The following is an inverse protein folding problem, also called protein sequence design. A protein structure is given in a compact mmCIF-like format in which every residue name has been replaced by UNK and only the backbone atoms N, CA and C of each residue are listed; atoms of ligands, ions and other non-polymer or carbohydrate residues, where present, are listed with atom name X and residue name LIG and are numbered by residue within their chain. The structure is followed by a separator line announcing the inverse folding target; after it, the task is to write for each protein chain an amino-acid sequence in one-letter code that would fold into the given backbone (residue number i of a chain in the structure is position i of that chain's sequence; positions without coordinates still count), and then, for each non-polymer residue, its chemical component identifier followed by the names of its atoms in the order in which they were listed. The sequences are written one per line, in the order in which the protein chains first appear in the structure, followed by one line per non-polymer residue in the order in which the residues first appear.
data_IF_990089332876
#
_entry.id   IF_990089332876
#
_cell.length_a   1.000
_cell.length_b   1.000
_cell.length_c   1.000
_cell.angle_alpha   90.00
_cell.angle_beta   90.00
_cell.angle_gamma   90.00
#
_symmetry.space_group_name_H-M   'P 1'
#
loop_
_entity.id
_entity.type
_entity.pdbx_description
1 polymer ?
#
# COMPACT_ATOMS: atom_id res chain seq x y z
N UNK A 1 41.48 -67.13 53.73
CA UNK A 1 41.66 -66.90 52.22
C UNK A 1 39.78 -67.06 51.83
N UNK A 2 39.64 -65.82 51.29
CA UNK A 2 38.59 -65.40 50.46
C UNK A 2 38.17 -65.09 49.38
N UNK A 3 37.30 -65.69 48.33
CA UNK A 3 37.31 -65.50 47.13
C UNK A 3 36.80 -64.28 47.16
N UNK A 4 37.30 -63.40 45.79
CA UNK A 4 36.07 -62.17 45.18
C UNK A 4 35.60 -62.46 44.52
N UNK A 5 34.24 -62.08 44.55
CA UNK A 5 32.62 -62.12 43.32
C UNK A 5 33.02 -60.81 42.68
N UNK A 6 32.86 -61.44 41.68
CA UNK A 6 32.93 -60.48 39.99
C UNK A 6 31.30 -59.80 40.11
N UNK A 7 31.24 -59.15 39.98
CA UNK A 7 29.99 -58.67 39.32
C UNK A 7 30.37 -58.11 38.06
N UNK A 8 29.27 -59.23 37.27
CA UNK A 8 28.97 -58.26 35.53
C UNK A 8 28.03 -57.80 36.21
N UNK A 9 28.13 -56.15 35.68
CA UNK A 9 26.92 -55.35 35.01
C UNK A 9 26.49 -55.57 33.41
N UNK A 10 26.01 -56.05 33.34
CA UNK A 10 25.20 -56.13 31.96
C UNK A 10 24.31 -54.04 31.70
N UNK A 11 25.01 -53.51 30.63
CA UNK A 11 24.71 -52.11 30.77
C UNK A 11 24.02 -52.72 29.30
N UNK A 12 21.98 -52.08 29.77
CA UNK A 12 21.33 -52.14 28.37
C UNK A 12 21.71 -50.70 27.63
N UNK A 13 22.04 -50.79 26.38
CA UNK A 13 22.42 -49.83 26.21
C UNK A 13 20.65 -49.48 25.33
N UNK A 14 20.27 -48.34 25.36
CA UNK A 14 19.34 -47.86 25.21
C UNK A 14 19.43 -46.98 23.94
N UNK A 15 19.45 -48.00 23.02
CA UNK A 15 19.84 -46.75 21.13
C UNK A 15 18.49 -45.47 21.31
N UNK A 16 18.38 -44.81 21.64
CA UNK A 16 17.72 -43.57 21.12
C UNK A 16 18.05 -43.46 19.52
N UNK A 17 16.79 -43.83 19.05
CA UNK A 17 16.64 -43.59 17.31
C UNK A 17 16.19 -42.09 17.67
N UNK A 18 17.57 -41.48 16.97
CA UNK A 18 17.20 -40.24 16.69
C UNK A 18 15.97 -39.98 15.29
N UNK A 19 14.59 -39.86 15.61
CA UNK A 19 14.07 -39.50 13.89
C UNK A 19 14.14 -38.54 13.95
N UNK A 20 15.16 -37.69 12.75
CA UNK A 20 15.37 -36.84 12.08
C UNK A 20 13.94 -36.50 11.62
N UNK A 21 13.41 -35.38 12.27
CA UNK A 21 11.82 -34.75 11.20
C UNK A 21 12.94 -34.19 10.00
N UNK A 22 12.54 -34.73 9.24
CA UNK A 22 12.71 -33.80 7.90
C UNK A 22 11.94 -32.90 7.64
N UNK A 23 12.69 -31.46 8.00
CA UNK A 23 12.13 -30.28 7.17
C UNK A 23 11.19 -30.59 5.90
N UNK A 24 10.59 -30.10 5.82
CA UNK A 24 9.69 -29.70 4.34
C UNK A 24 11.15 -29.26 3.35
N UNK A 25 11.81 -30.04 2.61
CA UNK A 25 12.61 -28.88 1.58
C UNK A 25 12.15 -28.94 0.35
N UNK A 26 10.43 -28.57 0.51
CA UNK A 26 9.46 -28.07 -1.01
C UNK A 26 9.76 -26.48 -0.91
N UNK A 27 10.89 -25.71 -0.65
CA UNK A 27 11.02 -24.32 -0.98
C UNK A 27 11.29 -24.43 -2.50
N UNK A 28 10.54 -24.84 -3.29
CA UNK A 28 11.12 -24.60 -4.74
C UNK A 28 11.84 -23.50 -5.06
N UNK A 29 12.88 -23.04 -4.46
CA UNK A 29 13.77 -22.25 -5.00
C UNK A 29 13.79 -22.31 -6.94
N UNK A 30 12.83 -21.26 -7.49
CA UNK A 30 13.00 -21.42 -8.65
C UNK A 30 14.14 -20.79 -8.90
N UNK A 31 14.43 -20.14 -10.29
CA UNK A 31 15.17 -19.67 -10.96
C UNK A 31 15.55 -18.64 -10.22
N UNK A 32 16.49 -17.72 -9.60
CA UNK A 32 16.56 -16.53 -9.18
C UNK A 32 16.52 -15.47 -10.57
N UNK A 33 15.46 -14.93 -10.83
CA UNK A 33 14.74 -14.00 -11.68
C UNK A 33 16.00 -13.02 -11.79
N UNK A 34 16.72 -13.17 -12.74
CA UNK A 34 17.74 -12.26 -12.62
C UNK A 34 17.76 -10.31 -12.74
N UNK A 35 17.84 -10.12 -11.73
CA UNK A 35 17.10 -8.54 -11.98
C UNK A 35 17.27 -7.77 -13.32
N UNK A 36 15.66 -7.69 -13.68
CA UNK A 36 15.35 -6.57 -14.89
C UNK A 36 16.45 -5.45 -14.81
N UNK A 37 17.20 -4.75 -15.69
CA UNK A 37 17.78 -3.97 -16.14
C UNK A 37 16.49 -2.92 -15.95
N UNK A 38 16.56 -1.47 -14.85
CA UNK A 38 15.54 -0.14 -14.86
C UNK A 38 15.79 0.06 -16.71
N UNK A 39 15.01 0.29 -16.92
CA UNK A 39 14.97 0.52 -18.58
C UNK A 39 15.34 1.89 -18.54
N UNK A 40 16.19 2.00 -19.89
CA UNK A 40 17.27 3.50 -20.25
C UNK A 40 15.70 4.70 -20.34
N UNK A 41 14.81 4.36 -20.77
CA UNK A 41 13.97 5.08 -21.14
C UNK A 41 13.62 5.61 -20.21
N UNK A 42 13.01 6.92 -19.81
CA UNK A 42 13.06 8.05 -18.63
C UNK A 42 10.92 7.53 -18.67
N UNK A 43 10.08 7.17 -19.74
CA UNK A 43 8.80 7.28 -19.80
C UNK A 43 8.53 5.34 -19.41
N UNK A 44 9.65 4.48 -19.41
CA UNK A 44 9.17 3.34 -19.27
C UNK A 44 9.24 3.39 -17.14
N UNK A 45 8.22 2.80 -17.01
CA UNK A 45 8.30 2.86 -15.16
C UNK A 45 7.60 1.89 -14.73
N UNK A 46 7.38 0.90 -16.01
CA UNK A 46 7.55 -0.51 -15.40
C UNK A 46 8.28 -1.77 -14.71
N UNK A 47 7.98 -2.09 -13.47
CA UNK A 47 8.40 -2.80 -12.84
C UNK A 47 8.03 -2.50 -11.16
N UNK A 48 8.57 -3.48 -10.63
CA UNK A 48 8.07 -3.67 -8.95
C UNK A 48 8.73 -1.87 -7.96
N UNK A 49 7.95 -1.46 -7.17
CA UNK A 49 8.46 -0.33 -6.69
C UNK A 49 8.42 -0.84 -5.10
N UNK A 50 9.44 0.10 -4.03
CA UNK A 50 9.09 -0.25 -2.70
C UNK A 50 8.94 1.15 -2.32
N UNK A 51 8.05 1.79 -1.59
CA UNK A 51 8.33 3.45 -0.40
C UNK A 51 9.50 3.39 0.56
N UNK A 52 10.37 4.63 -0.16
CA UNK A 52 11.76 4.69 0.49
C UNK A 52 11.46 4.82 2.16
N UNK A 53 10.70 5.70 2.34
CA UNK A 53 10.29 6.38 3.43
C UNK A 53 9.43 6.20 4.08
N UNK A 54 8.18 5.29 4.69
CA UNK A 54 6.97 5.06 5.26
C UNK A 54 6.86 6.26 6.29
N UNK A 55 5.52 7.06 6.49
CA UNK A 55 5.32 7.92 7.32
C UNK A 55 3.65 7.55 7.06
N UNK A 56 2.96 7.60 7.95
CA UNK A 56 1.27 7.31 8.55
C UNK A 56 0.74 8.65 7.80
N UNK A 57 1.12 9.59 8.12
CA UNK A 57 0.41 10.72 7.38
C UNK A 57 1.53 10.96 6.60
N UNK A 58 0.80 11.60 5.11
CA UNK A 58 1.74 11.49 3.78
C UNK A 58 2.45 12.51 3.93
N UNK A 59 3.50 12.38 3.22
CA UNK A 59 4.58 13.65 3.70
C UNK A 59 4.06 14.70 2.63
N UNK A 60 3.63 15.86 3.30
CA UNK A 60 3.22 17.03 2.98
C UNK A 60 4.21 18.22 2.84
N UNK A 61 5.03 18.81 1.65
CA UNK A 61 5.30 19.44 1.69
C UNK A 61 5.84 20.90 2.44
N UNK A 62 4.66 20.77 3.12
CA UNK A 62 4.10 21.91 3.82
C UNK A 62 5.20 21.77 5.06
N UNK A 63 5.78 20.55 5.44
CA UNK A 63 6.10 19.88 7.08
C UNK A 63 5.04 20.24 8.02
N UNK A 64 4.06 20.57 7.88
CA UNK A 64 2.39 20.99 8.72
C UNK A 64 1.35 20.13 8.37
N UNK A 65 0.28 20.32 8.86
CA UNK A 65 -1.17 19.88 8.80
C UNK A 65 -1.56 20.19 7.49
N UNK A 66 -2.54 19.66 6.82
CA UNK A 66 -2.92 20.42 5.60
C UNK A 66 -3.65 21.61 6.27
N UNK A 67 -4.19 22.39 5.37
CA UNK A 67 -5.06 23.97 5.51
C UNK A 67 -6.25 23.93 5.20
N UNK A 68 -6.63 23.45 6.41
CA UNK A 68 -7.89 22.97 6.62
C UNK A 68 -8.85 24.17 6.65
N UNK A 69 -10.49 23.89 6.02
CA UNK A 69 -11.44 24.92 5.85
C UNK A 69 -11.63 24.87 7.67
N UNK A 70 -13.04 25.53 8.30
CA UNK A 70 -13.70 25.24 9.32
C UNK A 70 -13.98 23.66 9.42
N UNK A 71 -14.94 23.25 8.62
CA UNK A 71 -14.99 21.49 8.49
C UNK A 71 -14.48 20.27 8.54
N UNK A 72 -13.12 21.07 7.45
CA UNK A 72 -12.27 20.32 7.83
C UNK A 72 -11.08 19.95 9.13
N UNK A 73 -11.15 20.82 9.88
CA UNK A 73 -10.95 21.13 10.87
C UNK A 73 -11.61 20.49 12.10
N UNK A 74 -13.04 20.94 11.92
CA UNK A 74 -13.81 20.18 12.88
C UNK A 74 -13.65 18.80 12.88
N UNK A 75 -13.61 18.67 11.57
CA UNK A 75 -13.75 16.44 11.23
C UNK A 75 -12.39 16.34 11.93
N UNK A 76 -11.42 16.38 11.90
CA UNK A 76 -9.93 16.27 12.44
C UNK A 76 -9.69 16.35 13.97
N UNK A 77 -10.47 17.62 14.58
CA UNK A 77 -10.30 17.47 15.85
C UNK A 77 -11.33 16.96 16.61
N UNK A 78 -12.15 15.80 15.71
CA UNK A 78 -13.35 15.42 16.47
C UNK A 78 -12.18 13.92 16.60
N UNK A 79 -12.15 13.45 15.30
CA UNK A 79 -10.88 12.17 15.08
C UNK A 79 -10.14 12.23 16.52
N UNK A 80 -9.29 13.08 16.11
CA UNK A 80 -7.87 13.05 17.39
C UNK A 80 -8.82 13.08 18.82
N UNK A 81 -9.98 13.48 18.68
CA UNK A 81 -10.50 13.45 20.09
C UNK A 81 -10.72 12.04 20.68
N UNK A 82 -11.50 11.36 19.28
CA UNK A 82 -12.25 9.96 19.39
C UNK A 82 -10.76 9.12 19.59
N UNK A 83 -9.73 9.51 19.10
CA UNK A 83 -8.34 8.50 19.18
C UNK A 83 -7.85 8.92 20.73
N UNK A 84 -8.49 10.36 21.54
CA UNK A 84 -7.29 10.01 22.81
C UNK A 84 -8.92 9.27 23.99
N UNK A 85 -10.02 9.51 23.31
CA UNK A 85 -10.66 8.63 24.34
C UNK A 85 -10.88 7.43 24.21
N UNK A 86 -10.08 6.66 23.19
CA UNK A 86 -9.93 5.35 22.90
C UNK A 86 -11.41 4.68 22.03
N UNK A 87 -11.94 6.14 21.69
CA UNK A 87 -13.20 5.21 20.92
C UNK A 87 -12.98 4.31 19.62
N UNK A 88 -13.93 3.21 18.82
CA UNK A 88 -13.20 3.02 17.83
C UNK A 88 -13.22 3.95 16.74
N UNK A 89 -11.94 3.77 16.27
CA UNK A 89 -11.99 4.81 14.52
C UNK A 89 -12.25 3.73 13.51
N UNK A 90 -13.14 4.11 12.49
CA UNK A 90 -13.69 3.19 11.40
C UNK A 90 -12.49 3.66 10.27
N UNK A 91 -11.37 3.29 10.16
CA UNK A 91 -10.71 3.21 8.87
C UNK A 91 -10.88 2.01 8.08
N UNK A 92 -10.60 2.50 6.39
CA UNK A 92 -10.97 1.69 5.64
C UNK A 92 -10.45 0.04 5.44
N UNK A 93 -9.40 0.26 6.08
CA UNK A 93 -8.63 -0.78 6.25
C UNK A 93 -9.18 -1.86 7.30
N UNK A 94 -9.76 -1.10 8.42
CA UNK A 94 -10.69 -1.91 9.57
C UNK A 94 -11.75 -2.81 8.72
N UNK A 95 -12.40 -2.80 7.48
CA UNK A 95 -13.48 -2.88 6.78
C UNK A 95 -12.87 -3.96 5.63
N UNK A 96 -11.42 -3.85 5.42
CA UNK A 96 -10.94 -4.82 4.30
C UNK A 96 -11.47 -3.95 3.06
N UNK A 97 -11.24 -2.72 3.20
CA UNK A 97 -11.83 -1.96 1.97
C UNK A 97 -10.55 -1.27 1.36
N UNK A 98 -10.54 -0.80 0.23
CA UNK A 98 -9.52 -0.10 -0.43
C UNK A 98 -9.13 1.03 0.32
N UNK A 99 -8.21 1.53 0.39
CA UNK A 99 -7.29 2.63 0.56
C UNK A 99 -7.94 3.71 0.07
N UNK A 100 -7.90 4.07 -1.03
CA UNK A 100 -8.29 5.31 -1.70
C UNK A 100 -6.91 5.66 -2.53
N UNK A 101 -7.07 6.78 -3.52
CA UNK A 101 -5.91 7.48 -3.62
C UNK A 101 -6.51 9.33 -2.80
N UNK A 102 -5.06 9.44 -2.79
CA UNK A 102 -3.72 8.97 -2.46
C UNK A 102 -3.15 8.02 -1.37
N UNK A 103 -3.94 7.58 -0.53
CA UNK A 103 -3.29 7.05 0.59
C UNK A 103 -2.82 5.76 -0.34
N UNK A 104 -3.19 4.86 -0.78
CA UNK A 104 -3.06 3.53 -1.92
C UNK A 104 -1.48 3.83 -1.80
N UNK A 105 -0.90 5.15 -2.76
CA UNK A 105 0.04 5.51 -2.72
C UNK A 105 1.30 5.54 -1.52
N UNK A 106 0.80 5.70 -0.18
CA UNK A 106 1.70 6.11 0.39
C UNK A 106 1.37 4.59 1.59
N UNK A 107 1.69 3.72 0.65
CA UNK A 107 1.58 1.83 1.24
C UNK A 107 2.91 1.42 1.70
N UNK A 108 2.97 1.10 2.81
CA UNK A 108 4.35 0.23 3.14
C UNK A 108 4.33 -0.89 2.46
N UNK A 109 4.31 -1.47 1.23
CA UNK A 109 3.62 -2.45 0.44
C UNK A 109 4.47 -2.22 -0.80
N UNK A 110 4.25 -3.12 -1.61
CA UNK A 110 4.72 -3.31 -2.96
C UNK A 110 4.21 -2.89 -4.01
N UNK A 111 4.38 -2.11 -5.15
CA UNK A 111 3.49 -1.84 -6.15
C UNK A 111 4.40 -1.97 -7.02
N UNK A 112 3.31 -2.32 -8.26
CA UNK A 112 4.22 -3.05 -9.59
C UNK A 112 3.19 -2.07 -10.77
N UNK A 113 4.08 -1.20 -11.59
CA UNK A 113 3.77 -0.37 -12.75
C UNK A 113 3.80 -1.29 -13.63
N UNK A 114 2.83 -1.47 -14.77
CA UNK A 114 2.89 -2.07 -15.93
C UNK A 114 2.18 -1.21 -16.67
N UNK A 115 2.81 -0.74 -18.05
CA UNK A 115 2.48 0.05 -19.10
C UNK A 115 2.08 -0.85 -20.21
N UNK A 116 1.05 -0.65 -21.21
CA UNK A 116 0.69 -0.75 -22.24
C UNK A 116 0.21 0.45 -23.14
N UNK A 117 -0.38 -0.08 -24.44
CA UNK A 117 -0.84 1.01 -25.39
C UNK A 117 -1.95 1.44 -24.73
N UNK A 118 -1.95 2.79 -24.45
CA UNK A 118 -3.33 3.54 -23.67
C UNK A 118 -3.71 3.36 -22.28
N UNK A 119 -2.79 2.49 -21.53
CA UNK A 119 -3.09 2.18 -20.22
C UNK A 119 -1.87 2.03 -19.74
N UNK A 120 -1.87 2.79 -18.33
CA UNK A 120 -0.98 2.69 -17.13
C UNK A 120 -1.65 1.77 -16.34
N UNK A 121 -1.20 0.51 -15.72
CA UNK A 121 -1.71 -0.30 -14.65
C UNK A 121 -0.94 -0.16 -13.41
N UNK A 122 -1.50 -0.13 -12.23
CA UNK A 122 -0.26 -0.13 -11.15
C UNK A 122 -1.07 -0.81 -10.26
N UNK A 123 -0.69 -1.93 -9.77
CA UNK A 123 -0.73 -3.08 -9.02
C UNK A 123 -0.50 -2.62 -7.80
N UNK A 124 -1.30 -2.90 -6.62
CA UNK A 124 -0.42 -2.78 -5.08
C UNK A 124 -0.67 -3.77 -4.68
N UNK A 125 0.08 -4.47 -3.91
CA UNK A 125 0.18 -5.95 -3.09
C UNK A 125 -0.71 -5.57 -1.76
N UNK A 126 -0.60 -4.50 -1.07
CA UNK A 126 -1.94 -3.88 0.03
C UNK A 126 -3.67 -4.03 -0.56
N UNK A 127 -4.42 -4.77 -0.23
CA UNK A 127 -5.74 -5.12 -0.58
C UNK A 127 -5.94 -5.29 -1.83
N UNK A 128 -5.04 -5.60 -2.37
CA UNK A 128 -4.69 -6.23 -4.23
C UNK A 128 -5.80 -4.97 -4.85
N UNK A 129 -5.54 -4.09 -4.52
CA UNK A 129 -5.99 -2.79 -5.39
C UNK A 129 -5.14 -2.64 -6.76
N UNK A 130 -6.03 -3.06 -8.20
CA UNK A 130 -5.58 -2.79 -8.98
C UNK A 130 -5.98 -1.09 -9.50
N UNK A 131 -4.95 -0.53 -9.80
CA UNK A 131 -5.69 1.13 -10.35
C UNK A 131 -5.07 1.11 -11.82
N UNK A 132 -6.15 1.78 -12.89
CA UNK A 132 -6.02 1.89 -14.02
C UNK A 132 -5.71 3.16 -14.36
N UNK A 133 -5.15 3.55 -15.19
CA UNK A 133 -4.79 5.09 -15.76
C UNK A 133 -5.07 4.99 -17.29
N UNK A 134 -6.07 5.61 -17.74
CA UNK A 134 -6.36 5.38 -18.96
C UNK A 134 -5.53 6.51 -19.77
N UNK A 135 -4.30 6.12 -20.68
CA UNK A 135 -4.07 7.36 -21.69
C UNK A 135 -4.44 8.49 -22.12
N UNK A 136 -4.35 9.49 -22.23
CA UNK A 136 -4.70 10.67 -23.38
C UNK A 136 -6.20 10.61 -23.45
N UNK A 137 -7.40 10.62 -22.78
CA UNK A 137 -8.68 10.22 -22.86
C UNK A 137 -8.71 11.50 -21.69
N UNK A 138 -9.93 12.02 -22.36
CA UNK A 138 -10.68 13.01 -20.79
C UNK A 138 -11.46 11.71 -19.80
N UNK A 139 -11.63 12.55 -18.99
CA UNK A 139 -12.36 11.62 -17.71
C UNK A 139 -14.22 11.50 -18.57
N UNK A 140 -14.55 10.22 -17.89
CA UNK A 140 -16.09 10.14 -18.69
C UNK A 140 -17.41 11.23 -17.88
N UNK A 141 -18.11 11.54 -18.68
CA UNK A 141 -18.71 12.66 -18.00
C UNK A 141 -19.94 12.13 -17.09
N UNK A 142 -20.17 11.29 -16.72
CA UNK A 142 -20.64 10.46 -15.78
C UNK A 142 -20.06 9.49 -14.73
N UNK A 143 -19.69 9.42 -13.81
CA UNK A 143 -18.95 8.86 -12.80
C UNK A 143 -19.62 8.16 -11.67
N UNK A 144 -19.60 7.26 -11.33
CA UNK A 144 -19.97 6.51 -10.21
C UNK A 144 -18.82 6.46 -9.64
N UNK A 145 -19.02 7.25 -7.84
CA UNK A 145 -17.54 7.24 -7.41
C UNK A 145 -17.61 6.07 -6.95
N UNK A 146 -15.96 5.77 -6.56
CA UNK A 146 -15.68 4.70 -6.55
C UNK A 146 -14.29 4.65 -5.43
N UNK A 147 -13.33 3.77 -4.54
CA UNK A 147 -12.05 3.78 -4.04
C UNK A 147 -11.79 4.52 -4.64
N UNK A 148 -11.18 4.10 -5.51
CA UNK A 148 -10.12 4.09 -6.32
C UNK A 148 -10.28 5.37 -7.41
N UNK A 149 -11.19 5.82 -7.77
CA UNK A 149 -11.64 6.73 -8.57
C UNK A 149 -11.26 6.79 -10.15
N UNK A 150 -11.41 7.77 -10.66
CA UNK A 150 -11.14 7.47 -12.27
C UNK A 150 -10.04 7.80 -12.52
N UNK A 151 -8.86 7.59 -13.02
CA UNK A 151 -7.45 8.08 -13.23
C UNK A 151 -7.25 7.87 -15.03
N UNK A 152 -7.11 9.43 -15.11
CA UNK A 152 -6.37 9.57 -16.74
C UNK A 152 -4.74 9.98 -16.86
N UNK A 153 -4.31 9.25 -17.34
CA UNK A 153 -2.83 10.19 -17.65
C UNK A 153 -2.65 10.94 -18.52
N UNK A 154 -1.61 11.61 -19.15
CA UNK A 154 -0.62 11.85 -20.28
C UNK A 154 0.51 12.38 -19.82
N UNK A 155 2.07 11.78 -20.77
CA UNK A 155 3.28 12.52 -20.94
C UNK A 155 3.28 14.01 -20.68
N UNK A 156 3.81 14.66 -19.84
CA UNK A 156 4.89 16.16 -19.49
C UNK A 156 6.40 15.11 -19.57
N UNK A 157 6.65 15.94 -20.82
CA UNK A 157 7.98 15.34 -21.29
C UNK A 157 8.47 14.00 -20.74
N UNK A 158 9.22 13.75 -19.62
CA UNK A 158 9.61 12.68 -18.69
C UNK A 158 8.65 12.16 -17.29
N UNK A 159 7.68 12.70 -17.39
CA UNK A 159 6.67 12.93 -16.26
C UNK A 159 5.49 12.49 -16.67
N UNK A 160 5.02 11.39 -16.12
CA UNK A 160 3.79 10.78 -15.87
C UNK A 160 2.47 11.88 -14.93
N UNK A 161 1.76 12.57 -15.58
CA UNK A 161 1.18 13.66 -15.27
C UNK A 161 -0.71 12.58 -15.02
N UNK A 162 -1.17 12.13 -13.86
CA UNK A 162 -2.10 11.11 -13.69
C UNK A 162 -3.29 12.33 -13.00
N UNK A 163 -4.73 12.68 -13.20
CA UNK A 163 -5.63 13.25 -12.93
C UNK A 163 -6.61 12.39 -12.36
N UNK A 164 -6.92 12.53 -11.21
CA UNK A 164 -7.94 11.24 -10.56
C UNK A 164 -8.90 12.32 -10.01
N UNK A 165 -10.38 11.93 -10.37
CA UNK A 165 -11.25 12.44 -9.79
C UNK A 165 -12.78 10.90 -9.48
N UNK A 166 -13.74 11.69 -8.80
CA UNK A 166 -14.89 10.60 -8.62
C UNK A 166 -14.83 9.59 -7.70
N UNK A 167 -13.54 10.07 -6.56
CA UNK A 167 -13.27 9.26 -5.10
C UNK A 167 -14.69 9.41 -4.35
N UNK A 168 -14.45 8.56 -4.13
CA UNK A 168 -16.09 8.13 -2.73
C UNK A 168 -15.44 8.66 -1.20
N UNK A 169 -15.81 9.38 -0.26
CA UNK A 169 -15.59 9.79 1.19
C UNK A 169 -15.99 8.58 1.97
N UNK A 170 -15.12 7.48 1.71
CA UNK A 170 -15.24 6.36 2.75
C UNK A 170 -14.05 6.06 3.20
N UNK A 171 -12.93 6.89 2.54
CA UNK A 171 -11.21 6.07 2.67
C UNK A 171 -11.22 8.26 3.30
N UNK A 172 -10.10 7.58 3.84
CA UNK A 172 -8.84 8.93 4.45
C UNK A 172 -7.80 9.35 3.52
N UNK A 173 -7.05 10.29 3.35
CA UNK A 173 -5.97 10.89 2.44
C UNK A 173 -4.80 10.03 3.02
N UNK A 174 -4.74 10.18 4.26
CA UNK A 174 -3.45 9.23 5.34
C UNK A 174 -3.79 8.09 6.05
N UNK A 175 -2.88 7.44 7.13
CA UNK A 175 -3.34 6.70 8.09
C UNK A 175 -3.62 7.58 9.06
N UNK A 176 -3.04 9.02 9.39
CA UNK A 176 -3.22 9.13 10.84
C UNK A 176 -5.06 9.68 10.49
N UNK A 177 -5.33 10.39 9.31
CA UNK A 177 -6.55 10.09 9.19
C UNK A 177 -7.56 11.93 8.98
N UNK A 178 -6.68 11.88 7.79
CA UNK A 178 -6.99 12.82 6.89
C UNK A 178 -8.19 12.99 5.97
N UNK A 179 -9.40 13.48 6.48
CA UNK A 179 -10.78 13.10 5.64
C UNK A 179 -10.56 13.83 4.64
N UNK A 180 -11.77 13.64 3.63
CA UNK A 180 -12.21 14.54 2.43
C UNK A 180 -12.80 13.91 1.96
N UNK A 181 -13.96 15.00 1.10
CA UNK A 181 -15.26 14.63 0.45
C UNK A 181 -15.06 14.48 -0.65
N UNK A 182 -16.45 14.34 -1.51
CA UNK A 182 -16.79 13.21 -3.08
C UNK A 182 -15.79 14.72 -3.85
N UNK A 183 -15.34 15.81 -3.50
CA UNK A 183 -14.89 16.99 -4.13
C UNK A 183 -13.52 16.64 -4.18
N UNK A 184 -12.82 15.39 -3.71
CA UNK A 184 -11.56 15.35 -3.86
C UNK A 184 -10.99 14.91 -5.27
N UNK A 185 -10.11 15.94 -5.67
CA UNK A 185 -9.40 15.91 -7.30
C UNK A 185 -8.05 15.78 -6.50
N UNK A 186 -7.07 15.08 -6.96
CA UNK A 186 -6.29 14.34 -7.13
C UNK A 186 -5.24 14.68 -7.94
N UNK A 187 -3.99 15.38 -8.70
CA UNK A 187 -2.68 15.44 -9.64
C UNK A 187 -1.64 14.77 -8.88
N UNK A 188 -1.25 13.34 -9.59
CA UNK A 188 0.07 13.32 -9.58
C UNK A 188 1.00 13.08 -10.64
N UNK A 189 2.46 13.45 -10.23
CA UNK A 189 3.05 13.67 -11.06
C UNK A 189 4.40 12.48 -10.71
N UNK A 190 4.32 11.96 -11.84
CA UNK A 190 5.80 10.88 -11.43
C UNK A 190 6.39 10.45 -12.12
N UNK A 191 7.73 10.27 -12.10
CA UNK A 191 8.95 10.35 -12.96
C UNK A 191 9.93 9.36 -12.37
N UNK A 192 10.66 8.77 -12.91
CA UNK A 192 12.48 8.47 -12.20
C UNK A 192 13.00 9.60 -11.97
N UNK A 193 13.89 9.12 -11.22
CA UNK A 193 14.85 10.10 -10.67
C UNK A 193 16.22 9.08 -10.43
N UNK A 194 17.13 9.67 -10.11
CA UNK A 194 18.58 9.22 -9.80
C UNK A 194 18.83 7.37 -10.70
N UNK A 195 19.27 8.16 -12.13
CA UNK A 195 19.47 7.75 -13.27
C UNK A 195 18.34 5.86 -13.43
N UNK A 196 17.08 6.08 -12.92
CA UNK A 196 15.93 5.35 -13.00
C UNK A 196 15.80 4.03 -11.94
N UNK A 197 16.98 4.31 -10.95
CA UNK A 197 16.79 3.46 -9.93
C UNK A 197 15.41 3.96 -8.57
N UNK A 198 14.91 5.08 -8.72
CA UNK A 198 14.00 5.74 -7.85
C UNK A 198 12.97 6.23 -8.73
N UNK A 199 11.47 6.34 -8.10
CA UNK A 199 10.84 7.16 -8.47
C UNK A 199 9.97 8.11 -7.62
N UNK A 200 10.04 9.44 -7.95
CA UNK A 200 9.20 10.29 -7.74
C UNK A 200 7.23 10.65 -7.71
N UNK A 201 7.02 10.76 -6.97
CA UNK A 201 5.84 11.18 -6.80
C UNK A 201 5.26 12.46 -6.54
N UNK A 202 4.92 13.21 -7.06
CA UNK A 202 4.70 14.56 -6.52
C UNK A 202 3.08 14.97 -6.54
N UNK A 203 2.62 14.64 -5.76
CA UNK A 203 0.78 15.01 -5.49
C UNK A 203 0.28 16.22 -4.83
N UNK A 204 -0.64 16.93 -6.07
CA UNK A 204 -1.09 17.72 -5.41
C UNK A 204 -2.75 16.84 -5.10
N UNK A 205 -3.12 17.93 -4.17
CA UNK A 205 -4.72 17.55 -3.22
C UNK A 205 -5.56 18.74 -2.87
N UNK A 206 -6.62 18.74 -3.24
CA UNK A 206 -7.50 19.91 -3.50
C UNK A 206 -8.95 19.26 -3.07
N UNK A 207 -9.74 19.77 -2.28
CA UNK A 207 -10.99 19.24 -1.95
C UNK A 207 -11.39 20.73 -1.39
N UNK A 208 -12.48 21.10 -1.85
CA UNK A 208 -12.48 22.50 -1.44
C UNK A 208 -13.49 22.68 -0.25
N UNK A 209 -14.29 21.67 -0.03
CA UNK A 209 -14.93 21.08 1.04
C UNK A 209 -14.41 21.23 2.47
N UNK A 210 -12.85 20.62 2.43
CA UNK A 210 -11.99 20.31 3.84
C UNK A 210 -10.41 21.07 3.89
N UNK A 211 -10.43 21.50 2.98
CA UNK A 211 -9.30 22.50 2.44
C UNK A 211 -9.20 24.03 1.83
N UNK A 212 -8.92 24.44 2.23
CA UNK A 212 -8.89 26.21 1.91
C UNK A 212 -8.07 26.36 0.68
N UNK A 213 -7.14 26.04 0.13
CA UNK A 213 -6.20 25.56 -0.87
C UNK A 213 -5.58 24.30 -1.19
N UNK A 214 -5.24 24.14 -2.58
CA UNK A 214 -4.23 22.41 -3.02
C UNK A 214 -2.99 22.92 -1.50
N UNK A 215 -3.02 21.72 -1.46
CA UNK A 215 -1.84 21.09 -1.14
C UNK A 215 -0.93 20.02 -1.51
N UNK A 216 0.39 19.61 -1.11
CA UNK A 216 1.02 18.79 -1.52
C UNK A 216 1.76 17.97 -0.82
N UNK A 217 1.75 16.95 -1.30
CA UNK A 217 2.80 15.69 -0.65
C UNK A 217 3.54 15.04 -2.27
N UNK A 218 5.11 14.81 -1.38
CA UNK A 218 6.09 14.15 -1.85
C UNK A 218 6.23 12.68 -1.79
N UNK A 219 6.13 11.92 -2.22
CA UNK A 219 6.58 10.45 -2.15
C UNK A 219 7.62 9.86 -3.33
N UNK A 220 8.76 9.04 -2.62
CA UNK A 220 9.87 8.79 -3.34
C UNK A 220 9.49 7.11 -3.31
N UNK A 221 9.75 6.26 -4.32
CA UNK A 221 9.84 4.55 -4.17
C UNK A 221 11.30 4.43 -4.72
N UNK A 222 11.98 3.48 -4.15
CA UNK A 222 13.21 2.46 -4.60
C UNK A 222 12.78 1.69 -5.62
N UNK A 223 13.23 1.34 -6.94
CA UNK A 223 13.04 0.07 -7.38
C UNK A 223 13.68 -0.58 -6.82
N UNK A 224 12.58 -2.15 -7.01
CA UNK A 224 12.99 -3.30 -6.24
C UNK A 224 12.67 -4.94 -7.44
N UNK A 225 13.79 -4.77 -8.37
CA UNK A 225 13.78 -5.98 -9.16
C UNK A 225 13.68 -7.24 -8.41
N UNK A 226 14.41 -7.67 -7.27
CA UNK A 226 14.39 -8.49 -6.53
C UNK A 226 13.04 -8.57 -5.84
N UNK A 227 11.98 -8.02 -5.98
CA UNK A 227 10.34 -8.18 -4.96
C UNK A 227 9.46 -8.63 -6.32
N UNK A 228 8.36 -9.28 -5.97
CA UNK A 228 7.32 -9.84 -7.07
C UNK A 228 5.73 -9.19 -5.69
N UNK A 229 4.69 -8.92 -5.99
CA UNK A 229 3.81 -9.06 -5.76
C UNK A 229 3.34 -10.33 -5.12
N UNK A 230 2.94 -10.00 -3.64
CA UNK A 230 2.84 -11.13 -3.11
C UNK A 230 1.16 -11.06 -2.79
N UNK A 231 0.70 -12.24 -2.47
CA UNK A 231 -0.53 -12.52 -1.90
C UNK A 231 -0.98 -11.82 -0.53
N UNK A 232 -2.15 -10.74 -0.73
CA UNK A 232 -2.51 -10.23 0.12
C UNK A 232 -4.02 -10.39 0.72
N UNK A 233 -4.24 -11.33 1.65
CA UNK A 233 -5.48 -11.61 2.45
C UNK A 233 -5.63 -10.69 3.66
N UNK A 234 -6.71 -9.65 3.50
CA UNK A 234 -6.50 -8.73 4.81
C UNK A 234 -7.59 -9.18 5.78
N UNK A 235 -8.71 -10.70 5.54
CA UNK A 235 -9.43 -11.01 6.36
C UNK A 235 -8.44 -12.10 7.29
N UNK A 236 -7.36 -12.43 7.14
CA UNK A 236 -6.80 -13.34 7.60
C UNK A 236 -6.09 -13.16 9.06
N UNK A 237 -5.89 -11.73 8.79
CA UNK A 237 -4.67 -11.36 10.17
C UNK A 237 -5.72 -10.33 10.95
N UNK A 238 -7.19 -9.59 10.31
CA UNK A 238 -7.69 -8.77 10.59
C UNK A 238 -8.11 -8.90 11.95
N UNK A 239 -7.94 -8.41 12.80
CA UNK A 239 -8.43 -8.92 14.18
C UNK A 239 -9.32 -7.45 14.98
N UNK A 240 -9.65 -6.30 13.92
CA UNK A 240 -10.07 -5.48 14.11
C UNK A 240 -11.36 -5.23 13.59
N UNK A 241 -11.71 -6.26 12.94
CA UNK A 241 -12.88 -5.93 12.02
C UNK A 241 -14.06 -6.00 13.06
N UNK A 242 -14.70 -4.71 13.01
CA UNK A 242 -16.45 -4.74 13.89
C UNK A 242 -16.92 -6.24 13.39
N UNK A 243 -17.63 -6.30 14.52
CA UNK A 243 -18.56 -7.27 15.17
C UNK A 243 -19.87 -6.56 14.69
N UNK A 244 -20.02 -6.29 13.49
CA UNK A 244 -21.07 -5.62 12.91
C UNK A 244 -21.23 -6.40 12.15
N UNK A 245 -23.06 -7.73 12.71
CA UNK A 245 -23.86 -8.41 11.94
C UNK A 245 -23.90 -7.86 10.52
N UNK A 246 -23.47 -7.99 9.20
CA UNK A 246 -23.82 -7.27 7.94
C UNK A 246 -24.98 -8.67 8.20
N UNK A 247 -26.51 -7.88 8.58
CA UNK A 247 -27.73 -8.66 7.88
C UNK A 247 -27.09 -7.98 6.62
N UNK A 248 -27.37 -8.90 5.60
CA UNK A 248 -27.23 -8.34 4.17
C UNK A 248 -28.88 -8.17 4.13
N UNK A 249 -29.10 -7.21 3.86
CA UNK A 249 -30.26 -6.40 3.42
C UNK A 249 -30.31 -6.96 2.27
N UNK A 250 -31.71 -8.06 1.73
CA UNK A 250 -31.77 -8.76 0.58
C UNK A 250 -32.41 -7.28 -0.49
#
# INVERSE_FOLDING_TARGET
MRPLLRWFILGLGSVVTAMALAAPSDVVEGPLIRPATSSADPRDLSGVWYIRLYNPQINSTLGRLPPFTERGKAAWDARVKAAKDGSPIADASSYCWPHGVPRVMNSPYPLQIIQSAGETVIVHEVAHNVRHIYMDQPHPQTLAASFLGDSVGHWDGDTLVVDTVGLNDRTWIDEIGVIHGKQLHVIERIRKIEGGHALENLIRIEDPEYFTEPWYARITYAWRPDLRIAEYICEENNRNMPVSGHTAEK
#
